data_IF_804555719844
#
_entry.id   IF_804555719844
#
_cell.length_a   1.000
_cell.length_b   1.000
_cell.length_c   1.000
_cell.angle_alpha   90.00
_cell.angle_beta   90.00
_cell.angle_gamma   90.00
#
_symmetry.space_group_name_H-M   'P 1'
#
loop_
_entity.id
_entity.type
_entity.pdbx_description
1 polymer ?
#
# COMPACT_ATOMS: atom_id res chain seq x y z
N UNK A 1 -9.26 -33.62 -14.53
CA UNK A 1 -9.91 -32.64 -14.16
C UNK A 1 -7.96 -32.32 -13.66
N UNK A 2 -7.73 -32.52 -12.47
CA UNK A 2 -6.58 -32.05 -12.03
C UNK A 2 -5.42 -32.36 -12.59
N UNK A 3 -5.07 -33.87 -13.08
CA UNK A 3 -4.16 -34.10 -13.64
C UNK A 3 -4.01 -33.26 -15.27
N UNK A 4 -4.78 -33.32 -15.86
CA UNK A 4 -4.25 -32.32 -17.07
C UNK A 4 -3.49 -30.73 -16.71
N UNK A 5 -4.44 -30.45 -15.37
CA UNK A 5 -3.44 -29.06 -14.78
C UNK A 5 -2.35 -29.13 -14.76
N UNK A 6 -1.25 -30.59 -14.88
CA UNK A 6 0.18 -30.93 -14.68
C UNK A 6 0.53 -30.56 -15.88
N UNK A 7 -0.04 -30.93 -16.81
CA UNK A 7 0.36 -30.76 -18.50
C UNK A 7 0.75 -29.14 -18.64
N UNK A 8 0.09 -28.86 -18.17
CA UNK A 8 0.29 -27.30 -18.79
C UNK A 8 1.83 -26.79 -18.48
N UNK A 9 2.80 -27.52 -17.16
CA UNK A 9 3.72 -27.65 -16.66
C UNK A 9 5.01 -28.40 -17.34
N UNK A 10 4.54 -29.26 -18.41
CA UNK A 10 5.09 -30.43 -19.06
C UNK A 10 6.46 -29.66 -19.52
N UNK A 11 7.46 -30.78 -19.84
CA UNK A 11 8.75 -30.56 -20.15
C UNK A 11 8.91 -30.06 -21.46
N UNK A 12 7.81 -30.79 -22.38
CA UNK A 12 7.21 -30.66 -23.54
C UNK A 12 6.65 -29.79 -24.07
N UNK A 13 7.09 -28.82 -24.67
CA UNK A 13 6.36 -27.64 -25.20
C UNK A 13 5.37 -27.92 -26.18
N UNK A 14 4.95 -28.73 -27.05
CA UNK A 14 3.72 -29.05 -27.67
C UNK A 14 2.94 -29.67 -26.53
N UNK A 15 2.93 -30.51 -25.21
CA UNK A 15 1.98 -31.12 -24.66
C UNK A 15 1.64 -29.56 -23.63
N UNK A 16 2.23 -28.56 -23.26
CA UNK A 16 2.14 -27.64 -22.97
C UNK A 16 1.16 -26.42 -23.67
N UNK A 17 1.51 -26.39 -24.97
CA UNK A 17 0.39 -25.48 -25.71
C UNK A 17 -0.46 -26.07 -25.97
N UNK A 18 -0.86 -27.39 -26.31
CA UNK A 18 -1.92 -27.89 -26.70
C UNK A 18 -2.35 -28.00 -25.57
N UNK A 19 -2.46 -28.69 -24.08
CA UNK A 19 -3.50 -28.26 -23.15
C UNK A 19 -3.38 -26.63 -22.99
N UNK A 20 -3.18 -26.41 -22.73
CA UNK A 20 -3.23 -24.58 -22.96
C UNK A 20 -4.58 -24.10 -23.51
N UNK A 21 -4.31 -24.68 -25.12
CA UNK A 21 -5.37 -24.51 -25.98
C UNK A 21 -6.52 -24.79 -25.41
N UNK A 22 -6.94 -26.26 -25.35
CA UNK A 22 -7.50 -27.11 -24.64
C UNK A 22 -8.23 -26.35 -23.61
N UNK A 23 -7.51 -25.70 -22.47
CA UNK A 23 -8.22 -25.19 -21.48
C UNK A 23 -9.14 -24.31 -21.93
N UNK A 24 -8.03 -23.11 -22.34
CA UNK A 24 -8.74 -22.01 -23.23
C UNK A 24 -10.33 -21.74 -24.03
N UNK A 25 -10.14 -23.19 -24.79
CA UNK A 25 -11.47 -23.62 -25.44
C UNK A 25 -12.30 -23.79 -24.33
N UNK A 26 -12.16 -24.54 -23.65
CA UNK A 26 -13.42 -24.99 -22.50
C UNK A 26 -13.86 -23.81 -21.57
N UNK A 27 -12.52 -22.77 -21.40
CA UNK A 27 -12.80 -21.50 -20.44
C UNK A 27 -14.29 -20.81 -21.91
N UNK A 28 -13.71 -20.58 -22.94
CA UNK A 28 -14.38 -19.68 -24.15
C UNK A 28 -16.08 -20.51 -24.34
N UNK A 29 -15.66 -21.37 -24.44
CA UNK A 29 -17.18 -22.60 -24.51
C UNK A 29 -18.03 -22.77 -23.29
N UNK A 30 -17.67 -22.18 -21.75
CA UNK A 30 -18.24 -21.79 -20.65
C UNK A 30 -18.43 -23.42 -20.05
N UNK A 31 -17.47 -24.73 -20.73
CA UNK A 31 -17.59 -25.81 -19.90
C UNK A 31 -16.06 -25.61 -18.70
N UNK A 32 -16.08 -24.55 -18.63
CA UNK A 32 -14.80 -24.59 -17.41
C UNK A 32 -14.47 -23.14 -16.76
N UNK A 33 -14.73 -22.88 -15.73
CA UNK A 33 -14.82 -21.63 -15.06
C UNK A 33 -13.70 -21.64 -14.22
N UNK A 34 -13.07 -19.78 -14.85
CA UNK A 34 -11.52 -19.20 -13.92
C UNK A 34 -11.92 -19.38 -12.45
N UNK A 35 -11.81 -20.00 -11.79
CA UNK A 35 -11.12 -20.00 -10.18
C UNK A 35 -10.32 -21.08 -9.89
N UNK A 36 -9.78 -20.74 -8.50
CA UNK A 36 -8.90 -21.67 -7.97
C UNK A 36 -8.99 -23.00 -7.99
N UNK A 37 -8.52 -24.07 -8.46
CA UNK A 37 -6.81 -24.01 -8.60
C UNK A 37 -6.82 -23.16 -10.07
N UNK A 38 -7.11 -23.19 -10.91
CA UNK A 38 -6.98 -22.70 -12.65
C UNK A 38 -6.56 -21.31 -12.88
N UNK A 39 -6.82 -20.39 -11.88
CA UNK A 39 -6.77 -19.25 -11.86
C UNK A 39 -4.99 -19.21 -11.61
N UNK A 40 -4.68 -19.83 -10.43
CA UNK A 40 -2.91 -19.39 -10.03
C UNK A 40 -2.67 -20.61 -11.10
N UNK A 41 -2.59 -21.62 -11.82
CA UNK A 41 -2.03 -22.37 -12.68
C UNK A 41 -1.85 -21.50 -14.38
N UNK A 42 -2.87 -20.73 -14.13
CA UNK A 42 -2.45 -19.91 -15.85
C UNK A 42 -1.89 -18.84 -15.23
N UNK A 43 -1.74 -18.45 -14.09
CA UNK A 43 -0.73 -17.23 -13.67
C UNK A 43 0.46 -17.57 -13.62
N UNK A 44 0.96 -18.46 -13.09
CA UNK A 44 2.48 -19.14 -13.30
C UNK A 44 2.76 -19.20 -14.97
N UNK A 45 2.05 -19.47 -15.76
CA UNK A 45 2.14 -19.70 -17.25
C UNK A 45 2.80 -18.24 -17.69
N UNK A 46 2.44 -17.60 -17.06
CA UNK A 46 2.41 -15.78 -17.39
C UNK A 46 4.23 -15.36 -17.47
N UNK A 47 5.00 -16.74 -16.75
CA UNK A 47 6.42 -16.11 -16.48
C UNK A 47 6.73 -17.88 -17.17
N UNK A 48 6.14 -18.46 -18.45
CA UNK A 48 7.13 -19.81 -18.58
C UNK A 48 7.57 -19.49 -19.56
N UNK A 49 9.02 -20.36 -19.67
CA UNK A 49 9.98 -21.13 -20.72
C UNK A 49 9.96 -20.08 -21.90
N UNK A 50 8.36 -20.31 -22.14
CA UNK A 50 7.91 -20.06 -23.84
C UNK A 50 7.36 -18.91 -23.81
N UNK A 51 8.16 -17.96 -24.56
CA UNK A 51 7.26 -16.37 -24.84
C UNK A 51 5.81 -16.75 -25.27
N UNK A 52 5.76 -17.64 -26.17
CA UNK A 52 4.02 -17.84 -27.15
C UNK A 52 3.42 -18.44 -26.23
N UNK A 53 3.59 -19.16 -24.91
CA UNK A 53 3.01 -19.63 -23.70
C UNK A 53 2.48 -18.43 -23.02
N UNK A 54 3.67 -17.50 -22.92
CA UNK A 54 3.09 -15.96 -22.06
C UNK A 54 2.35 -15.53 -23.02
N UNK A 55 2.35 -14.91 -24.01
CA UNK A 55 2.06 -14.11 -24.71
C UNK A 55 -0.14 -14.99 -25.11
N UNK A 56 0.40 -16.19 -25.29
CA UNK A 56 -1.43 -16.85 -25.12
C UNK A 56 -2.05 -16.71 -23.67
N UNK A 57 -1.42 -16.31 -22.96
CA UNK A 57 -2.11 -16.46 -21.81
C UNK A 57 -2.16 -15.09 -21.22
N UNK A 58 -1.40 -14.24 -21.74
CA UNK A 58 -1.80 -12.37 -21.25
C UNK A 58 -3.06 -12.36 -22.31
N UNK A 59 -2.69 -12.29 -23.39
CA UNK A 59 -4.27 -12.42 -24.43
C UNK A 59 -5.48 -13.08 -24.03
N UNK A 60 -5.73 -14.58 -23.39
CA UNK A 60 -6.21 -15.04 -22.75
C UNK A 60 -7.04 -14.22 -21.86
N UNK A 61 -6.47 -13.86 -20.69
CA UNK A 61 -6.87 -12.99 -19.69
C UNK A 61 -7.40 -11.45 -19.93
N UNK A 62 -6.52 -10.92 -21.11
CA UNK A 62 -6.96 -9.39 -21.63
C UNK A 62 -8.69 -9.29 -22.51
N UNK A 63 -8.41 -11.14 -23.63
CA UNK A 63 -9.75 -10.67 -24.38
C UNK A 63 -10.72 -11.70 -24.02
N UNK A 64 -10.25 -12.75 -23.17
CA UNK A 64 -11.30 -13.52 -22.49
C UNK A 64 -11.92 -13.33 -20.92
N UNK A 65 -10.47 -13.34 -20.64
CA UNK A 65 -10.68 -14.10 -18.49
C UNK A 65 -11.62 -12.32 -17.99
N UNK A 66 -11.52 -11.53 -18.42
CA UNK A 66 -11.80 -10.08 -18.49
C UNK A 66 -12.53 -9.27 -18.83
N UNK A 67 -13.37 -9.91 -20.16
CA UNK A 67 -14.92 -9.60 -20.17
C UNK A 67 -15.86 -10.63 -19.65
N UNK A 68 -15.59 -11.91 -19.20
CA UNK A 68 -16.49 -12.56 -18.45
C UNK A 68 -16.21 -11.94 -16.51
N UNK A 69 -15.54 -11.57 -16.18
CA UNK A 69 -15.31 -10.69 -15.09
C UNK A 69 -13.52 -10.13 -15.29
N UNK A 70 -14.58 -8.68 -15.08
CA UNK A 70 -13.42 -7.45 -14.96
C UNK A 70 -12.65 -7.41 -13.74
N UNK A 71 -13.30 -7.92 -12.68
CA UNK A 71 -12.33 -7.87 -11.57
C UNK A 71 -11.57 -9.23 -11.50
N UNK A 72 -11.68 -10.17 -11.95
CA UNK A 72 -10.80 -11.24 -11.53
C UNK A 72 -9.48 -10.95 -11.45
N UNK A 73 -8.57 -10.39 -12.04
CA UNK A 73 -7.29 -9.72 -11.35
C UNK A 73 -6.98 -9.13 -10.13
N UNK A 74 -7.78 -8.39 -9.75
CA UNK A 74 -8.14 -7.49 -8.48
C UNK A 74 -8.64 -8.76 -7.41
N UNK A 75 -9.69 -9.79 -7.57
CA UNK A 75 -9.88 -10.27 -6.62
C UNK A 75 -8.62 -11.38 -6.25
N UNK A 76 -8.30 -12.20 -7.53
CA UNK A 76 -7.34 -13.19 -6.99
C UNK A 76 -5.97 -12.10 -6.77
N UNK A 77 -5.90 -11.18 -7.15
CA UNK A 77 -3.99 -10.88 -6.64
C UNK A 77 -3.88 -10.86 -4.97
N UNK A 78 -4.76 -10.96 -3.93
CA UNK A 78 -4.18 -10.46 -2.69
C UNK A 78 -4.26 -12.12 -2.30
N UNK A 79 -4.73 -12.94 -2.75
CA UNK A 79 -5.09 -13.84 -2.56
C UNK A 79 -3.42 -15.27 -3.25
N UNK A 80 -3.13 -14.65 -4.83
CA UNK A 80 -2.05 -15.09 -5.29
C UNK A 80 -0.81 -14.67 -4.09
N UNK A 81 -0.42 -13.46 -3.66
CA UNK A 81 0.04 -13.84 -2.71
C UNK A 81 0.70 -14.25 -1.55
N UNK A 82 -0.60 -14.93 -0.94
CA UNK A 82 -0.47 -15.63 -0.26
C UNK A 82 -0.53 -17.51 -0.77
N UNK A 83 -0.82 -17.44 -1.91
CA UNK A 83 -1.02 -18.71 -2.87
C UNK A 83 0.42 -19.15 -2.97
N UNK A 84 1.25 -18.14 -3.75
CA UNK A 84 2.36 -18.43 -4.10
C UNK A 84 3.68 -18.79 -3.06
N UNK A 85 3.66 -18.20 -2.11
CA UNK A 85 4.23 -18.42 -0.94
C UNK A 85 4.26 -18.66 -0.04
N UNK A 86 3.19 -19.65 -0.10
CA UNK A 86 2.91 -21.41 0.46
C UNK A 86 2.16 -20.87 1.77
N UNK A 87 1.74 -19.49 2.46
CA UNK A 87 1.43 -19.22 3.45
C UNK A 87 0.23 -19.41 3.79
N UNK A 88 0.28 -20.59 5.38
CA UNK A 88 -0.96 -21.07 5.24
C UNK A 88 -1.70 -20.50 6.70
N UNK A 89 -1.11 -19.23 6.94
CA UNK A 89 -1.79 -18.24 8.57
C UNK A 89 -2.66 -17.64 8.19
N UNK A 90 -3.26 -17.66 7.14
CA UNK A 90 -4.27 -16.37 6.32
C UNK A 90 -5.34 -17.22 5.89
N UNK A 91 -6.65 -16.58 6.19
CA UNK A 91 -7.81 -17.24 5.65
C UNK A 91 -7.97 -17.49 4.53
N UNK A 92 -7.43 -16.76 3.90
CA UNK A 92 -7.50 -16.60 1.87
C UNK A 92 -6.95 -17.14 1.50
N UNK A 93 -6.00 -17.97 2.81
CA UNK A 93 -5.33 -19.45 1.35
C UNK A 93 -5.86 -20.83 1.82
N UNK A 94 -6.60 -20.49 0.75
CA UNK A 94 -7.94 -21.48 -0.02
C UNK A 94 -7.25 -22.87 -0.54
N UNK A 95 -6.08 -22.56 -1.20
CA UNK A 95 -6.10 -23.71 -2.04
C UNK A 95 -4.41 -24.23 -1.87
N UNK A 96 -4.60 -25.51 -1.15
CA UNK A 96 -3.19 -26.19 -0.63
C UNK A 96 -2.62 -27.13 -1.86
N UNK A 97 -1.46 -26.71 -2.46
CA UNK A 97 -1.21 -27.32 -3.51
C UNK A 97 -1.08 -29.51 -3.12
N UNK A 98 -1.55 -30.41 -3.70
CA UNK A 98 -1.11 -31.60 -3.79
C UNK A 98 0.19 -31.85 -4.11
N UNK A 99 0.80 -32.79 -3.25
CA UNK A 99 2.43 -33.15 -3.56
C UNK A 99 2.85 -32.97 -4.96
N UNK A 100 1.86 -33.17 -5.86
CA UNK A 100 2.23 -33.72 -6.88
C UNK A 100 2.28 -32.29 -8.15
N UNK A 101 0.55 -31.29 -7.46
CA UNK A 101 0.95 -29.75 -8.07
C UNK A 101 2.25 -29.29 -7.67
N UNK A 102 2.94 -29.66 -5.87
CA UNK A 102 4.18 -28.95 -5.59
C UNK A 102 5.55 -29.30 -6.18
N UNK A 103 4.79 -30.57 -7.08
CA UNK A 103 6.25 -30.57 -7.59
C UNK A 103 6.47 -29.59 -9.20
N UNK A 104 5.57 -29.28 -9.45
CA UNK A 104 5.50 -28.29 -10.28
C UNK A 104 5.31 -26.85 -10.57
N UNK A 105 3.96 -26.48 -9.39
CA UNK A 105 3.96 -25.09 -9.32
C UNK A 105 4.56 -24.70 -8.66
N UNK A 106 5.11 -25.22 -7.47
CA UNK A 106 5.78 -24.37 -6.46
C UNK A 106 6.86 -23.31 -7.11
N UNK A 107 6.73 -22.15 -6.17
CA UNK A 107 7.64 -21.17 -6.53
C UNK A 107 7.50 -20.26 -5.00
N UNK A 108 7.43 -21.14 -4.27
CA UNK A 108 7.55 -20.32 -2.65
C UNK A 108 9.01 -20.33 -2.45
N UNK A 109 9.56 -19.97 -1.08
CA UNK A 109 10.93 -19.18 -0.65
C UNK A 109 11.19 -18.00 -1.50
N UNK A 110 12.32 -17.64 -0.71
CA UNK A 110 13.42 -16.75 -1.28
C UNK A 110 13.71 -16.72 -2.52
N UNK A 111 14.27 -17.80 -3.09
CA UNK A 111 14.80 -18.11 -4.37
C UNK A 111 13.72 -17.61 -5.83
N UNK A 112 12.45 -18.14 -5.40
CA UNK A 112 11.29 -17.71 -6.46
C UNK A 112 10.86 -16.40 -6.25
N UNK A 113 11.33 -15.66 -5.57
CA UNK A 113 10.71 -14.09 -5.25
C UNK A 113 10.85 -13.23 -6.47
N UNK A 114 11.50 -13.15 -7.37
CA UNK A 114 11.88 -12.33 -8.33
C UNK A 114 10.90 -13.04 -9.61
N UNK A 115 10.71 -14.35 -9.79
CA UNK A 115 9.35 -15.02 -10.12
C UNK A 115 7.82 -14.65 -9.93
N UNK A 116 7.84 -14.53 -8.83
CA UNK A 116 6.71 -14.21 -8.40
C UNK A 116 6.26 -12.87 -8.53
N UNK A 117 7.40 -12.14 -7.97
CA UNK A 117 7.13 -10.48 -8.69
C UNK A 117 6.83 -10.50 -9.98
N UNK A 118 7.71 -11.18 -10.93
CA UNK A 118 6.87 -11.00 -12.32
C UNK A 118 5.62 -11.10 -12.67
N UNK A 119 5.16 -12.63 -12.02
CA UNK A 119 3.43 -12.82 -12.80
C UNK A 119 3.19 -11.41 -11.75
N UNK A 120 3.28 -10.83 -10.48
CA UNK A 120 2.62 -9.78 -9.68
C UNK A 120 2.66 -8.29 -10.84
N UNK A 121 3.77 -8.42 -11.60
CA UNK A 121 3.85 -7.56 -12.71
C UNK A 121 2.96 -7.54 -13.68
N UNK A 122 2.71 -8.82 -14.46
CA UNK A 122 1.35 -8.89 -15.40
C UNK A 122 0.23 -8.63 -14.92
N UNK A 123 0.21 -9.22 -13.33
CA UNK A 123 -1.13 -9.06 -13.18
C UNK A 123 -1.82 -7.33 -12.73
N UNK A 124 -0.92 -6.80 -12.03
CA UNK A 124 -0.86 -4.98 -12.58
C UNK A 124 -0.79 -4.19 -13.70
N UNK A 125 -0.42 -5.13 -14.43
CA UNK A 125 -0.85 -4.53 -15.91
C UNK A 125 -2.13 -5.07 -16.56
N UNK A 126 -3.09 -5.64 -16.05
CA UNK A 126 -4.26 -6.01 -16.34
C UNK A 126 -5.19 -5.72 -15.41
N UNK A 127 -4.88 -4.97 -14.35
CA UNK A 127 -5.54 -4.30 -13.09
C UNK A 127 -6.05 -2.84 -14.07
N UNK A 128 -6.58 -2.56 -13.67
CA UNK A 128 -7.50 -1.58 -14.15
C UNK A 128 -7.06 0.00 -13.54
N UNK A 129 -7.21 1.10 -13.76
CA UNK A 129 -7.24 2.30 -12.67
C UNK A 129 -8.18 2.60 -11.60
N UNK A 130 -9.40 2.53 -11.85
CA UNK A 130 -10.25 2.19 -10.89
C UNK A 130 -10.21 1.22 -9.95
N UNK A 131 -9.28 0.08 -10.13
CA UNK A 131 -8.94 -0.78 -9.35
C UNK A 131 -7.80 -1.03 -8.45
N UNK A 132 -7.05 0.10 -8.99
CA UNK A 132 -5.65 -0.11 -8.03
C UNK A 132 -5.84 0.30 -6.84
N UNK A 133 -6.29 1.59 -6.34
CA UNK A 133 -6.44 2.11 -4.81
C UNK A 133 -7.64 0.95 -4.60
N UNK A 134 -8.75 0.05 -4.34
CA UNK A 134 -9.30 -0.63 -4.00
C UNK A 134 -8.29 -1.73 -3.42
N UNK A 135 -7.04 -2.38 -4.57
CA UNK A 135 -6.07 -3.30 -4.33
C UNK A 135 -5.08 -3.13 -3.31
N UNK A 136 -4.45 -1.44 -3.23
CA UNK A 136 -3.38 -1.14 -2.77
C UNK A 136 -4.18 -1.09 -0.89
N UNK A 137 -5.51 -0.83 -1.09
CA UNK A 137 -6.03 -0.60 0.43
C UNK A 137 -6.23 -2.28 0.94
N UNK A 138 -6.67 -3.20 -0.01
CA UNK A 138 -6.41 -4.56 0.50
C UNK A 138 -5.09 -4.93 0.92
N UNK A 139 -4.26 -4.86 -0.07
CA UNK A 139 -2.60 -5.35 0.72
C UNK A 139 -2.50 -4.71 1.61
N UNK A 140 -2.42 -3.40 1.92
CA UNK A 140 -2.32 -2.90 3.25
C UNK A 140 -2.93 -2.92 4.69
N UNK A 141 -4.61 -3.67 4.54
CA UNK A 141 -5.51 -3.90 5.38
C UNK A 141 -5.14 -5.09 5.43
N UNK A 142 -5.32 -6.46 4.57
CA UNK A 142 -5.27 -7.40 5.19
C UNK A 142 -3.98 -8.39 5.48
N UNK A 143 -2.64 -7.67 4.77
CA UNK A 143 -1.25 -8.16 4.99
C UNK A 143 -0.96 -7.33 6.25
N UNK A 144 -0.13 -6.33 5.23
CA UNK A 144 0.33 -5.07 6.86
C UNK A 144 -0.18 -4.95 8.02
N UNK A 145 -1.75 -4.37 8.25
CA UNK A 145 -2.29 -4.46 9.10
C UNK A 145 -2.73 -5.66 10.18
N UNK A 146 -2.88 -7.13 9.21
CA UNK A 146 -2.40 -8.13 10.36
C UNK A 146 -1.46 -8.28 11.12
N UNK A 147 0.15 -8.36 10.23
CA UNK A 147 0.76 -7.92 11.05
C UNK A 147 1.15 -7.24 11.80
N UNK A 148 0.76 -6.07 11.94
CA UNK A 148 0.74 -4.78 12.70
C UNK A 148 -0.08 -5.58 14.40
N UNK A 149 -0.94 -5.66 14.31
CA UNK A 149 -2.20 -5.92 15.00
C UNK A 149 -2.27 -7.08 16.12
N UNK A 150 -2.47 -8.24 15.03
CA UNK A 150 -2.43 -9.75 15.34
C UNK A 150 -1.17 -10.39 15.70
N UNK A 151 0.01 -10.49 15.40
CA UNK A 151 0.95 -11.68 16.04
C UNK A 151 2.20 -11.34 15.42
N UNK A 152 2.83 -10.80 16.26
CA UNK A 152 4.83 -10.45 15.66
C UNK A 152 5.32 -11.71 15.41
N UNK A 153 4.68 -12.55 15.82
CA UNK A 153 5.09 -13.64 15.29
C UNK A 153 5.09 -14.80 13.78
N UNK A 154 3.94 -14.15 13.32
CA UNK A 154 3.92 -13.94 11.91
C UNK A 154 4.77 -12.86 10.95
N UNK A 155 5.30 -12.77 11.22
CA UNK A 155 6.45 -12.43 10.94
C UNK A 155 8.00 -12.54 11.04
N UNK A 156 7.97 -13.71 11.64
CA UNK A 156 8.95 -14.34 11.88
C UNK A 156 8.99 -16.08 11.10
N UNK A 157 8.05 -16.44 10.31
CA UNK A 157 7.78 -17.37 9.58
C UNK A 157 8.33 -17.05 7.99
N UNK A 158 9.29 -18.37 7.81
CA UNK A 158 9.76 -18.34 6.32
C UNK A 158 8.83 -17.82 5.29
N UNK A 159 7.36 -18.02 5.57
CA UNK A 159 6.73 -17.79 4.53
C UNK A 159 6.08 -16.81 4.79
N UNK A 160 5.68 -16.22 5.67
CA UNK A 160 5.56 -14.83 6.53
C UNK A 160 6.61 -13.60 5.49
N UNK A 161 7.27 -13.84 5.91
CA UNK A 161 8.65 -12.64 5.50
C UNK A 161 8.53 -12.84 3.98
N UNK A 162 8.39 -14.10 3.12
CA UNK A 162 8.03 -13.66 1.79
C UNK A 162 6.90 -12.92 1.45
N UNK A 163 5.93 -13.06 2.39
CA UNK A 163 4.69 -12.44 2.14
C UNK A 163 5.01 -11.10 2.27
N UNK A 164 5.39 -10.55 3.13
CA UNK A 164 5.34 -9.61 3.22
C UNK A 164 6.26 -8.66 2.59
N UNK A 165 7.61 -9.51 2.05
CA UNK A 165 8.37 -9.36 1.02
C UNK A 165 7.69 -8.44 -0.55
N UNK A 166 6.97 -9.44 -0.64
CA UNK A 166 6.67 -9.45 -2.42
C UNK A 166 5.10 -8.23 -1.89
N UNK A 167 4.47 -7.77 -0.71
CA UNK A 167 3.63 -7.01 -0.78
C UNK A 167 4.60 -5.41 -0.48
N UNK A 168 5.68 -5.27 -0.21
CA UNK A 168 6.15 -4.30 -0.05
C UNK A 168 7.08 -4.12 -1.53
N UNK A 169 7.14 -4.94 -2.15
CA UNK A 169 7.72 -5.24 -3.68
C UNK A 169 6.68 -4.52 -4.90
N UNK A 170 5.71 -5.24 -4.43
CA UNK A 170 4.22 -4.41 -5.06
C UNK A 170 3.87 -3.36 -5.07
N UNK A 171 3.58 -2.69 -3.66
CA UNK A 171 3.94 -1.11 -2.88
C UNK A 171 4.63 -0.61 -3.68
N UNK A 172 5.75 -1.00 -4.04
CA UNK A 172 6.55 -0.13 -4.67
C UNK A 172 7.16 0.21 -6.38
N UNK A 173 5.71 -0.72 -6.54
CA UNK A 173 5.23 0.10 -8.37
C UNK A 173 4.36 1.29 -8.17
N UNK A 174 5.19 1.73 -9.48
CA UNK A 174 4.53 3.49 -9.60
C UNK A 174 3.70 2.94 -10.41
N UNK A 175 3.22 1.62 -10.98
CA UNK A 175 1.96 1.41 -11.92
C UNK A 175 0.59 1.72 -10.92
N UNK A 176 1.00 1.47 -9.86
CA UNK A 176 -0.25 1.31 -8.40
C UNK A 176 -0.79 2.43 -8.97
N UNK A 177 -0.32 3.59 -8.71
CA UNK A 177 -0.18 4.99 -8.27
C UNK A 177 -0.50 6.11 -9.73
N UNK A 178 -0.14 5.67 -10.30
CA UNK A 178 -0.42 6.32 -11.88
C UNK A 178 -1.54 6.25 -11.92
N UNK A 179 -2.29 7.12 -11.42
CA UNK A 179 -3.43 7.93 -12.03
C UNK A 179 -2.97 8.53 -13.17
N UNK A 180 -3.69 8.28 -13.87
CA UNK A 180 -4.52 9.12 -15.49
C UNK A 180 -3.83 10.57 -15.28
N UNK A 181 -2.55 11.08 -15.44
CA UNK A 181 -2.45 12.71 -15.78
C UNK A 181 -2.11 13.43 -16.79
N UNK A 182 -3.64 12.89 -17.50
CA UNK A 182 -4.31 13.56 -18.52
C UNK A 182 -5.73 14.88 -17.58
N UNK A 183 -5.80 15.09 -16.81
CA UNK A 183 -6.79 15.97 -16.02
C UNK A 183 -6.11 17.41 -15.46
N UNK A 184 -4.98 17.32 -15.50
CA UNK A 184 -4.98 18.21 -14.45
C UNK A 184 -2.99 19.35 -15.19
N UNK A 185 -3.35 18.74 -16.47
CA UNK A 185 -2.37 19.40 -17.59
C UNK A 185 -3.03 20.46 -18.60
N UNK A 186 -3.26 21.21 -18.11
CA UNK A 186 -4.15 22.37 -19.05
C UNK A 186 -3.15 23.57 -18.89
N UNK A 187 -2.08 24.06 -19.53
CA UNK A 187 -1.63 25.23 -19.42
C UNK A 187 -2.80 26.15 -19.09
N UNK A 188 -1.91 27.44 -18.34
CA UNK A 188 -2.25 28.82 -18.01
C UNK A 188 -2.23 29.31 -19.35
N UNK A 189 -3.15 30.28 -19.90
CA UNK A 189 -3.27 31.44 -20.41
C UNK A 189 -5.03 31.61 -21.58
N UNK A 190 -5.65 31.36 -21.37
CA UNK A 190 -7.38 31.59 -21.81
C UNK A 190 -8.27 31.46 -20.75
N UNK A 191 -8.13 32.36 -19.53
CA UNK A 191 -8.96 33.15 -19.19
C UNK A 191 -9.67 34.74 -20.25
N UNK A 192 -10.90 33.87 -20.93
CA UNK A 192 -11.95 34.62 -21.15
C UNK A 192 -13.37 34.54 -22.02
N UNK A 193 -13.85 33.24 -21.39
CA UNK A 193 -15.51 33.24 -21.80
C UNK A 193 -16.41 32.05 -20.95
N UNK A 194 -15.20 31.11 -20.90
CA UNK A 194 -16.23 29.76 -20.53
C UNK A 194 -16.77 29.82 -18.86
N UNK A 195 -16.22 30.97 -18.12
CA UNK A 195 -16.43 31.26 -16.93
C UNK A 195 -18.34 31.09 -16.38
N UNK A 196 -18.56 32.05 -17.50
CA UNK A 196 -20.37 32.51 -17.45
C UNK A 196 -21.36 31.26 -17.80
N UNK A 197 -20.63 30.33 -18.50
CA UNK A 197 -21.47 29.07 -18.57
C UNK A 197 -21.23 27.95 -17.52
N UNK A 198 -20.26 27.98 -16.83
CA UNK A 198 -19.49 27.07 -16.05
C UNK A 198 -20.16 27.29 -14.62
N UNK A 199 -20.71 28.44 -14.30
CA UNK A 199 -21.73 28.63 -13.19
C UNK A 199 -23.36 28.15 -12.95
N UNK A 200 -23.68 27.37 -14.08
CA UNK A 200 -24.77 26.74 -14.12
C UNK A 200 -24.68 25.30 -13.99
N UNK A 201 -23.46 24.40 -13.84
CA UNK A 201 -23.40 23.03 -13.09
C UNK A 201 -22.93 22.78 -11.59
N UNK A 202 -23.44 23.65 -11.15
CA UNK A 202 -23.39 23.94 -9.03
C UNK A 202 -23.54 23.05 -8.68
N UNK A 203 -24.44 21.94 -9.05
CA UNK A 203 -24.79 20.23 -8.56
C UNK A 203 -24.08 19.18 -8.84
N UNK A 204 -22.82 19.00 -9.55
CA UNK A 204 -22.17 18.17 -9.86
C UNK A 204 -20.80 18.06 -8.68
N UNK A 205 -21.12 19.06 -7.85
CA UNK A 205 -19.74 19.48 -6.51
C UNK A 205 -20.01 18.86 -5.25
N UNK A 206 -21.06 18.49 -4.79
CA UNK A 206 -21.28 17.95 -3.85
C UNK A 206 -20.83 15.81 -3.76
N UNK A 207 -20.85 15.82 -5.06
CA UNK A 207 -20.53 14.05 -5.13
C UNK A 207 -19.05 14.23 -5.01
N UNK A 208 -18.24 14.96 -6.31
CA UNK A 208 -16.82 14.90 -6.11
C UNK A 208 -15.87 15.21 -5.07
N UNK A 209 -16.46 16.48 -4.20
CA UNK A 209 -15.85 16.68 -2.79
C UNK A 209 -15.84 15.47 -1.68
N UNK A 210 -17.10 14.95 -1.67
CA UNK A 210 -17.40 13.90 -1.17
C UNK A 210 -16.43 12.57 -1.43
N UNK A 211 -16.26 12.24 -2.59
CA UNK A 211 -15.19 11.45 -2.60
C UNK A 211 -13.89 11.82 -2.76
N UNK A 212 -13.59 13.03 -3.01
CA UNK A 212 -11.94 13.57 -2.80
C UNK A 212 -11.78 13.06 -1.25
N UNK A 213 -12.83 13.53 -0.50
CA UNK A 213 -12.58 13.62 1.05
C UNK A 213 -12.27 12.06 1.35
N UNK A 214 -12.88 10.98 1.12
CA UNK A 214 -12.77 10.16 1.53
C UNK A 214 -11.55 9.22 0.83
N UNK A 215 -10.74 9.73 -0.48
CA UNK A 215 -9.95 9.55 -1.18
C UNK A 215 -8.15 9.50 -0.04
N UNK A 216 -8.43 11.04 0.17
CA UNK A 216 -7.69 11.60 1.35
C UNK A 216 -7.73 10.49 2.78
N UNK A 217 -8.66 10.12 3.20
CA UNK A 217 -8.67 9.43 4.45
C UNK A 217 -8.08 7.94 4.40
N UNK A 218 -8.87 7.46 3.22
CA UNK A 218 -8.34 6.05 2.69
C UNK A 218 -6.40 6.13 2.57
N UNK A 219 -6.31 7.26 1.98
CA UNK A 219 -4.62 7.43 1.84
C UNK A 219 -4.09 7.87 3.44
N UNK A 220 -4.90 8.10 4.27
CA UNK A 220 -4.07 8.83 5.56
C UNK A 220 -3.69 7.31 6.39
N UNK A 221 -5.34 6.76 6.10
CA UNK A 221 -5.31 5.39 7.13
C UNK A 221 -4.21 4.16 6.05
N UNK A 222 -4.16 4.31 5.20
CA UNK A 222 -2.77 3.08 4.73
C UNK A 222 -1.37 3.80 5.24
N UNK A 223 -1.07 5.04 5.16
CA UNK A 223 0.09 5.74 5.60
C UNK A 223 0.47 5.13 7.01
N UNK A 224 -0.79 5.50 8.52
CA UNK A 224 -0.78 5.02 9.22
C UNK A 224 -0.29 3.50 9.55
N UNK A 225 -0.86 3.14 8.77
CA UNK A 225 -0.69 1.73 9.09
C UNK A 225 0.70 1.49 8.56
N UNK A 226 1.55 1.78 7.70
CA UNK A 226 2.87 1.73 7.42
C UNK A 226 3.48 2.22 8.06
N UNK A 227 3.18 3.15 8.92
CA UNK A 227 4.14 3.98 9.86
C UNK A 227 4.04 2.92 11.42
N UNK A 228 2.98 1.89 11.63
CA UNK A 228 2.84 0.97 12.10
C UNK A 228 4.02 -0.03 12.10
N UNK A 229 3.87 -0.61 11.11
CA UNK A 229 4.39 -1.31 10.26
C UNK A 229 5.86 -0.84 10.45
N UNK A 230 6.61 0.43 10.30
CA UNK A 230 8.10 0.93 10.28
C UNK A 230 8.50 0.81 11.95
N UNK A 231 7.91 1.22 12.85
CA UNK A 231 7.83 1.01 14.08
C UNK A 231 8.46 -0.43 14.43
N UNK A 232 7.35 -1.54 14.12
CA UNK A 232 7.34 -2.60 14.76
C UNK A 232 8.86 -3.69 13.81
N UNK A 233 8.88 -3.24 12.20
CA UNK A 233 10.36 -3.45 11.84
C UNK A 233 11.75 -3.19 12.57
N UNK A 234 11.77 -1.97 13.27
CA UNK A 234 13.04 -1.23 13.82
C UNK A 234 12.80 -2.03 15.03
N UNK A 235 11.68 -2.00 15.73
CA UNK A 235 11.87 -3.01 17.10
C UNK A 235 12.25 -4.22 17.20
N UNK A 236 12.10 -4.44 16.31
CA UNK A 236 12.76 -6.05 15.35
C UNK A 236 14.63 -6.09 15.21
N UNK A 237 14.78 -5.09 14.52
CA UNK A 237 16.03 -4.85 13.84
C UNK A 237 15.79 -5.74 12.60
N UNK A 238 14.78 -5.93 11.79
CA UNK A 238 14.13 -6.14 11.30
C UNK A 238 14.69 -6.31 8.88
N UNK A 239 15.46 -7.01 8.61
CA UNK A 239 16.06 -7.07 7.33
C UNK A 239 15.03 -6.06 6.25
N UNK A 240 13.67 -6.17 6.20
CA UNK A 240 12.83 -5.41 5.12
C UNK A 240 12.53 -3.98 5.60
N UNK A 241 13.26 -3.19 6.70
CA UNK A 241 13.04 -2.24 6.76
C UNK A 241 13.65 -1.21 5.81
N UNK A 242 14.70 -2.05 4.74
CA UNK A 242 15.02 -1.34 3.35
C UNK A 242 13.93 -1.15 2.89
N UNK A 243 13.36 -2.44 2.44
CA UNK A 243 11.89 -2.38 1.44
C UNK A 243 11.17 -1.54 1.85
N UNK A 244 10.63 -1.14 3.21
CA UNK A 244 10.06 -0.52 3.98
C UNK A 244 9.83 0.96 2.95
N UNK A 245 11.36 1.40 3.45
CA UNK A 245 11.74 2.76 3.28
C UNK A 245 11.92 2.95 1.50
N UNK A 246 12.12 1.61 0.43
CA UNK A 246 11.49 1.88 -0.89
C UNK A 246 10.05 2.49 -1.32
N UNK A 247 9.05 1.69 -0.48
CA UNK A 247 7.47 1.86 -0.63
C UNK A 247 7.14 3.50 0.17
N UNK A 248 7.81 4.13 1.52
CA UNK A 248 7.96 5.07 1.96
C UNK A 248 8.44 6.57 0.96
N UNK A 249 9.98 6.02 0.33
CA UNK A 249 10.06 7.46 -0.84
C UNK A 249 9.07 7.43 -1.71
N UNK A 250 9.06 6.37 -2.29
CA UNK A 250 8.18 6.32 -3.45
C UNK A 250 6.71 7.08 -3.36
N UNK A 251 6.32 7.02 -1.59
CA UNK A 251 4.90 7.74 -1.20
C UNK A 251 5.15 8.78 -1.10
N UNK A 252 5.66 9.22 -0.45
CA UNK A 252 6.63 11.13 -0.19
C UNK A 252 6.47 11.90 -1.31
N UNK A 253 7.42 11.14 -3.01
CA UNK A 253 7.13 11.25 -3.68
C UNK A 253 5.89 11.31 -4.72
N UNK A 254 4.69 10.71 -4.21
CA UNK A 254 3.78 11.14 -4.92
C UNK A 254 2.88 11.68 -4.23
N UNK A 255 2.85 11.72 -2.81
CA UNK A 255 1.46 12.76 -1.74
C UNK A 255 2.23 13.47 -0.85
N UNK A 256 3.54 13.86 -1.36
CA UNK A 256 3.78 15.03 -0.67
C UNK A 256 3.19 15.75 0.39
N UNK A 257 2.33 16.22 0.57
CA UNK A 257 1.34 17.57 1.21
C UNK A 257 1.06 16.39 2.28
N UNK A 258 -0.16 15.30 2.65
CA UNK A 258 -0.79 14.60 2.74
C UNK A 258 -0.05 13.84 3.29
N UNK A 259 1.20 12.83 3.16
CA UNK A 259 2.15 12.18 3.65
C UNK A 259 2.71 13.10 5.40
N UNK A 260 3.41 14.20 4.75
CA UNK A 260 3.91 15.22 5.60
C UNK A 260 3.16 15.29 6.57
N UNK A 261 2.01 15.47 6.33
CA UNK A 261 1.00 16.04 7.37
C UNK A 261 0.74 15.05 8.76
N UNK A 262 0.37 13.64 8.05
CA UNK A 262 0.27 12.32 8.53
C UNK A 262 1.61 12.15 9.58
N UNK A 263 2.51 11.97 9.05
CA UNK A 263 4.03 11.93 9.59
C UNK A 263 4.62 13.05 10.90
N UNK A 264 4.12 14.64 10.72
CA UNK A 264 4.08 15.48 11.16
C UNK A 264 2.97 14.89 13.08
N UNK A 265 1.85 14.67 12.32
CA UNK A 265 0.88 14.04 13.32
C UNK A 265 0.94 13.09 14.13
N UNK A 266 1.95 12.19 13.48
CA UNK A 266 2.29 10.82 13.89
C UNK A 266 4.04 11.29 14.86
N UNK A 267 3.98 12.57 14.78
CA UNK A 267 5.88 12.98 15.76
C UNK A 267 6.61 12.10 15.26
N UNK A 268 7.02 11.03 14.01
CA UNK A 268 7.99 10.96 13.47
C UNK A 268 8.93 11.20 12.71
N UNK A 269 8.70 12.15 12.02
CA UNK A 269 9.28 13.73 11.01
C UNK A 269 10.60 13.41 11.25
N UNK A 270 11.27 13.77 12.94
CA UNK A 270 12.48 14.07 12.86
C UNK A 270 13.42 12.84 12.70
N UNK A 271 12.69 11.10 13.62
CA UNK A 271 12.96 10.33 13.18
C UNK A 271 13.51 9.46 11.67
N UNK A 272 12.44 10.31 10.96
CA UNK A 272 12.13 9.11 9.49
C UNK A 272 13.16 10.42 9.01
N UNK A 273 13.63 11.41 9.11
CA UNK A 273 14.27 11.84 8.44
C UNK A 273 16.04 11.78 8.66
N UNK A 274 15.97 11.32 10.20
CA UNK A 274 17.48 10.43 10.54
C UNK A 274 17.71 9.19 9.59
N UNK A 275 16.43 8.43 9.78
CA UNK A 275 16.59 7.16 8.91
C UNK A 275 16.82 7.13 7.44
N UNK A 276 16.20 7.99 6.78
CA UNK A 276 16.30 8.43 5.56
C UNK A 276 17.65 9.10 5.48
N UNK A 277 18.06 10.28 5.83
CA UNK A 277 19.52 10.79 5.68
C UNK A 277 20.86 8.92 6.12
N UNK A 278 20.88 8.28 6.98
CA UNK A 278 21.36 7.17 7.13
C UNK A 278 21.18 6.15 6.12
N UNK A 279 20.29 6.00 5.29
CA UNK A 279 19.73 5.06 4.54
C UNK A 279 20.82 5.71 2.98
N UNK A 280 20.30 6.59 2.86
CA UNK A 280 21.21 7.39 1.46
C UNK A 280 23.08 7.16 1.81
N UNK A 281 23.19 7.11 3.19
CA UNK A 281 24.75 7.10 3.15
C UNK A 281 25.21 5.62 2.54
N UNK A 282 23.92 4.53 3.78
CA UNK A 282 24.14 2.87 2.77
C UNK A 282 24.66 3.08 1.36
N UNK A 283 23.89 3.77 0.87
CA UNK A 283 23.40 3.45 -0.55
C UNK A 283 24.67 3.90 -1.54
N UNK A 284 25.59 5.07 -0.58
CA UNK A 284 26.28 6.03 -1.29
C UNK A 284 28.01 4.74 -1.22
N UNK A 285 27.74 4.37 -0.06
CA UNK A 285 28.48 3.80 0.58
C UNK A 285 29.24 1.92 0.00
N UNK A 286 27.81 1.57 -0.67
CA UNK A 286 27.78 0.07 -1.20
C UNK A 286 27.12 0.33 -2.90
N UNK A 287 27.84 0.34 -3.87
CA UNK A 287 27.36 0.63 -5.03
C UNK A 287 27.24 -0.16 -5.89
N UNK A 288 27.40 -1.60 -5.55
CA UNK A 288 27.73 -2.80 -6.01
C UNK A 288 26.05 -3.49 -6.25
N UNK A 289 24.99 -3.18 -6.83
CA UNK A 289 24.00 -3.21 -6.85
C UNK A 289 22.92 -2.40 -8.33
N UNK A 290 23.68 -2.96 -9.85
CA UNK A 290 23.08 -2.26 -10.79
C UNK A 290 21.38 -2.23 -10.83
N UNK A 291 20.84 -1.33 -12.09
CA UNK A 291 20.77 -0.24 -12.43
C UNK A 291 19.37 0.73 -12.20
N UNK A 292 18.75 0.84 -11.57
CA UNK A 292 18.00 1.25 -10.45
C UNK A 292 17.87 2.04 -9.65
N UNK A 293 18.62 2.35 -9.28
CA UNK A 293 19.50 3.07 -7.85
C UNK A 293 19.44 4.96 -8.11
N UNK A 294 19.50 5.56 -9.20
CA UNK A 294 19.73 6.73 -9.60
C UNK A 294 18.09 7.62 -9.51
N UNK A 295 17.15 6.44 -10.05
CA UNK A 295 15.89 6.76 -9.57
C UNK A 295 15.58 6.63 -8.14
N UNK A 296 16.18 6.07 -7.15
CA UNK A 296 15.94 5.77 -5.40
C UNK A 296 16.44 6.95 -4.83
N UNK A 297 17.78 7.17 -5.14
CA UNK A 297 18.59 8.52 -4.70
C UNK A 297 18.05 9.72 -4.53
N UNK A 298 17.35 10.21 -6.02
CA UNK A 298 16.39 10.93 -6.42
C UNK A 298 15.56 11.37 -5.50
N UNK A 299 14.72 9.72 -5.00
CA UNK A 299 13.26 9.37 -4.18
C UNK A 299 13.50 10.07 -3.13
N UNK A 300 14.59 9.62 -2.12
CA UNK A 300 14.99 10.12 -1.39
C UNK A 300 15.74 11.51 -0.69
N UNK A 301 16.15 11.93 -2.16
CA UNK A 301 16.42 13.77 -2.17
C UNK A 301 15.27 14.25 -1.98
N UNK A 302 13.82 13.92 -2.80
CA UNK A 302 12.73 14.51 -3.00
C UNK A 302 12.22 14.46 -1.67
N UNK A 303 11.91 13.19 -0.86
CA UNK A 303 11.61 13.20 0.30
C UNK A 303 12.33 13.83 1.58
N UNK A 304 13.49 13.98 1.53
CA UNK A 304 14.64 14.72 2.16
C UNK A 304 14.62 16.67 2.54
N UNK A 305 14.42 16.94 1.15
CA UNK A 305 13.58 18.02 0.71
C UNK A 305 12.50 18.61 1.16
N UNK A 306 11.58 17.43 0.52
CA UNK A 306 9.94 17.78 1.09
C UNK A 306 9.42 17.54 2.50
N UNK A 307 10.45 16.68 3.86
CA UNK A 307 10.65 17.00 4.57
C UNK A 307 11.21 18.39 5.58
N UNK A 308 12.19 18.80 5.20
CA UNK A 308 13.01 19.81 5.21
C UNK A 308 11.77 21.26 5.61
N UNK A 309 11.63 21.78 4.24
CA UNK A 309 10.40 22.19 3.84
C UNK A 309 9.54 22.46 4.42
N UNK A 310 8.87 21.45 4.89
CA UNK A 310 7.72 21.48 5.68
C UNK A 310 8.29 22.14 7.34
N UNK A 311 9.22 21.19 7.94
CA UNK A 311 10.20 21.82 9.10
C UNK A 311 9.93 23.25 9.01
N UNK A 312 10.62 23.95 7.90
CA UNK A 312 10.80 24.98 7.71
C UNK A 312 9.31 26.21 7.91
N UNK A 313 8.46 25.54 7.23
CA UNK A 313 7.14 26.10 7.28
C UNK A 313 6.49 26.13 8.58
N UNK A 314 6.44 25.45 9.59
CA UNK A 314 5.89 24.73 10.35
C UNK A 314 6.58 25.57 11.46
N UNK A 315 7.59 26.23 11.94
CA UNK A 315 8.69 26.66 12.56
C UNK A 315 8.14 28.51 12.40
N UNK A 316 8.05 28.94 10.73
CA UNK A 316 7.60 30.00 10.38
C UNK A 316 6.07 30.72 11.05
N UNK A 317 5.36 29.20 10.75
CA UNK A 317 4.08 29.42 11.36
C UNK A 317 3.85 30.00 13.30
N UNK A 318 5.01 29.65 13.67
CA UNK A 318 4.96 29.18 15.24
C UNK A 318 5.62 30.19 15.70
N UNK A 319 6.59 31.10 15.06
CA UNK A 319 7.18 32.18 15.46
C UNK A 319 5.99 33.37 15.20
N UNK A 320 5.40 34.12 16.68
CA UNK A 320 4.70 35.27 16.87
C UNK A 320 5.60 36.41 16.16
N UNK A 321 5.01 37.11 15.07
CA UNK A 321 5.52 38.10 14.53
C UNK A 321 5.74 39.69 16.02
N UNK A 322 6.68 39.63 16.21
CA UNK A 322 6.92 40.45 17.28
C UNK A 322 7.87 41.61 16.77
N UNK A 323 6.85 42.73 15.67
CA UNK A 323 7.49 43.60 15.63
C UNK A 323 6.58 44.99 16.58
N UNK A 324 6.66 45.60 17.10
CA UNK A 324 6.88 47.12 17.78
C UNK A 324 8.17 47.44 16.66
N UNK A 325 7.86 49.13 15.93
CA UNK A 325 7.08 50.01 16.63
C UNK A 325 7.31 50.93 15.30
N UNK A 326 6.32 52.04 15.13
CA UNK A 326 6.26 52.86 15.87
C UNK A 326 5.28 53.99 14.54
N UNK A 327 4.46 55.07 15.44
CA UNK A 327 4.12 56.43 15.30
C UNK A 327 2.67 56.94 15.56
N UNK A 328 2.37 57.91 16.47
CA UNK A 328 1.34 58.61 15.88
C UNK A 328 0.59 58.87 17.24
N UNK A 329 0.05 59.75 18.11
CA UNK A 329 -0.61 60.55 19.43
C UNK A 329 -1.90 60.07 18.88
N UNK A 330 -2.95 60.80 19.48
CA UNK A 330 -3.10 61.57 20.76
C UNK A 330 -4.38 61.21 21.28
N UNK A 331 -4.47 61.57 22.69
CA UNK A 331 -5.31 62.11 23.37
C UNK A 331 -7.04 61.74 23.71
N UNK A 332 -6.88 61.20 24.84
CA UNK A 332 -8.02 61.85 25.52
C UNK A 332 -9.18 60.75 26.46
N UNK A 333 -9.09 60.49 27.71
CA UNK A 333 -10.15 60.84 28.64
C UNK A 333 -11.18 59.83 29.65
N UNK A 334 -10.61 59.64 30.54
CA UNK A 334 -12.67 59.37 31.83
C UNK A 334 -12.15 58.27 31.80
N UNK A 335 -11.28 57.11 32.86
CA UNK A 335 -12.46 57.52 34.25
C UNK A 335 -13.57 56.00 34.13
N UNK A 336 -13.60 55.16 34.95
CA UNK A 336 -14.00 54.65 36.37
C UNK A 336 -13.65 53.45 36.94
N UNK A 337 -13.45 53.52 38.57
CA UNK A 337 -14.01 52.73 39.22
C UNK A 337 -13.14 50.70 39.26
N UNK A 338 -12.04 51.29 40.58
CA UNK A 338 -11.91 50.47 41.02
C UNK A 338 -13.09 48.93 41.97
N UNK A 339 -12.16 47.71 42.73
CA UNK A 339 -12.83 46.74 43.48
C UNK A 339 -13.35 45.81 42.48
N UNK A 340 -13.25 44.60 42.85
CA UNK A 340 -12.92 43.65 44.62
C UNK A 340 -12.07 42.37 44.48
N UNK A 341 -11.14 42.30 45.12
CA UNK A 341 -10.80 40.86 45.85
C UNK A 341 -11.46 39.67 45.65
N UNK A 342 -10.78 38.48 45.61
CA UNK A 342 -10.47 37.42 46.69
C UNK A 342 -11.42 37.18 47.17
N UNK A 343 -11.12 35.51 46.90
CA UNK A 343 -11.71 34.38 47.63
C UNK A 343 -11.64 33.17 47.37
N UNK A 344 -11.24 32.08 46.94
CA UNK A 344 -10.13 30.82 47.34
C UNK A 344 -11.66 29.99 47.84
N UNK A 345 -11.81 28.66 47.50
CA UNK A 345 -11.72 27.55 47.76
C UNK A 345 -11.70 26.56 47.04
N UNK A 346 -10.64 25.58 47.64
CA UNK A 346 -10.21 24.36 47.53
C UNK A 346 -10.71 22.97 48.01
N UNK A 347 -10.91 21.78 47.35
CA UNK A 347 -11.30 20.85 48.03
C UNK A 347 -12.92 20.71 47.60
N UNK A 348 -13.27 19.40 47.06
CA UNK A 348 -13.40 17.76 47.61
C UNK A 348 -13.05 16.64 46.60
N UNK A 349 -11.99 15.94 47.19
CA UNK A 349 -12.40 14.48 46.07
C UNK A 349 -13.94 14.12 46.47
N UNK A 350 -13.86 13.10 45.62
CA UNK A 350 -14.50 11.75 45.67
C UNK A 350 -14.17 10.15 45.19
N UNK A 351 -14.00 9.18 45.31
CA UNK A 351 -12.76 8.22 45.09
C UNK A 351 -13.99 7.37 43.97
N UNK A 352 -12.86 7.29 42.95
CA UNK A 352 -13.37 5.67 42.00
C UNK A 352 -13.30 4.51 42.33
N UNK A 353 -13.50 3.44 43.11
CA UNK A 353 -13.25 2.08 43.75
C UNK A 353 -12.49 1.80 42.11
N UNK A 354 -11.23 1.09 43.07
CA UNK A 354 -10.85 -0.07 41.80
C UNK A 354 -11.94 -1.75 42.50
N UNK A 355 -11.80 -2.53 41.06
CA UNK A 355 -11.84 -3.73 41.18
C UNK A 355 -11.13 -4.23 39.83
N UNK A 356 -10.40 -5.53 40.15
CA UNK A 356 -9.06 -6.49 39.16
C UNK A 356 -8.94 -7.30 40.19
N UNK A 357 -8.03 -7.86 39.54
CA UNK A 357 -8.90 -9.41 38.63
C UNK A 357 -8.86 -11.24 38.64
N UNK A 358 -8.82 -11.90 37.92
CA UNK A 358 -8.64 -13.64 37.99
C UNK A 358 -9.39 -14.19 38.87
N UNK A 359 -9.65 -15.58 38.54
CA UNK A 359 -9.10 -16.47 37.28
C UNK A 359 -9.98 -17.61 37.22
N UNK A 360 -9.10 -18.13 35.89
CA UNK A 360 -9.40 -19.03 35.80
C UNK A 360 -9.90 -20.93 36.08
N UNK A 361 -10.78 -21.64 35.15
CA UNK A 361 -10.78 -23.30 35.10
C UNK A 361 -11.22 -23.56 33.90
N UNK A 362 -10.73 -24.18 32.89
CA UNK A 362 -10.06 -25.93 32.29
C UNK A 362 -11.53 -26.63 31.96
N UNK A 363 -11.66 -26.67 31.04
CA UNK A 363 -12.22 -28.28 30.78
C UNK A 363 -11.57 -28.54 29.16
N UNK A 364 -11.52 -30.03 29.31
CA UNK A 364 -10.98 -30.28 27.58
C UNK A 364 -11.87 -31.57 27.79
N UNK A 365 -12.14 -31.85 26.31
CA UNK A 365 -12.52 -33.54 25.89
C UNK A 365 -14.10 -34.14 26.40
N UNK A 366 -14.42 -34.33 25.07
CA UNK A 366 -15.01 -35.44 24.33
C UNK A 366 -15.48 -35.25 23.27
N UNK A 367 -15.56 -36.30 22.36
CA UNK A 367 -16.34 -36.44 21.33
C UNK A 367 -15.66 -35.73 19.55
#
# INVERSE_FOLDING_TARGET
>A
MPEMYLNLKDENLKVRTECLQLIIGWVKEDFLRIQTPLYFYLAVLMVDKNTEIQRAVFSFFVNCAMQKDPQICLKYFLVSIFHFNQYKGHRLSEHILTDREHQVYYIGGHTNGDTRFLIYKYMLELIKDDQKEPLVSNLVTHIITSITRKVPDVILSESGNQVLRDTLRVLACEELYTLSSKATSRDDEDETEEIRKLIENANINKSSKTKESRRIIIKERIFRNLLELRTLLKRKNHPMIVEFYNVLCLLIRLYKTEILFVIFECRQLTEIKEDLVSWRNQLKSNPRKSPPEKTLDRCVDNALSALTNHVSNVQAQSTPSSQNSSQGANMKTSSHRKSSLLHQKRKTLTPVMMESPRSHKRLRAEL
#
